data_IF_209088840314
#
_entry.id   IF_209088840314
#
_cell.length_a   1.000
_cell.length_b   1.000
_cell.length_c   1.000
_cell.angle_alpha   90.00
_cell.angle_beta   90.00
_cell.angle_gamma   90.00
#
_symmetry.space_group_name_H-M   'P 1'
#
loop_
_entity.id
_entity.type
_entity.pdbx_description
1 polymer ?
#
# COMPACT_ATOMS: atom_id res chain seq x y z
N UNK A 1 13.45 15.71 20.92
CA UNK A 1 12.07 15.81 21.86
C UNK A 1 11.35 16.85 21.41
N UNK A 2 10.06 16.56 20.82
CA UNK A 2 9.31 17.58 20.60
C UNK A 2 7.96 17.20 21.67
N UNK A 3 7.44 17.65 22.63
CA UNK A 3 7.30 17.58 23.42
C UNK A 3 5.36 17.71 22.97
N UNK A 4 4.56 16.73 23.05
CA UNK A 4 3.45 16.51 22.86
C UNK A 4 2.17 17.59 24.08
N UNK A 5 2.06 18.46 23.77
CA UNK A 5 1.30 19.06 25.15
C UNK A 5 0.26 19.08 23.87
N UNK A 6 -0.97 18.57 24.05
CA UNK A 6 -2.63 18.28 23.74
C UNK A 6 -3.10 20.09 24.64
N UNK A 7 -4.06 21.02 23.26
CA UNK A 7 -4.40 21.47 23.44
C UNK A 7 -5.56 21.61 22.67
N UNK A 8 -6.85 21.95 23.15
CA UNK A 8 -8.12 21.21 22.86
C UNK A 8 -8.45 22.71 22.09
N UNK A 9 -9.42 22.70 20.75
CA UNK A 9 -10.84 23.47 20.33
C UNK A 9 -10.44 23.33 18.90
N UNK A 10 -11.45 22.26 18.28
CA UNK A 10 -12.42 22.97 17.11
C UNK A 10 -13.22 21.70 16.53
N UNK A 11 -14.38 21.46 16.70
CA UNK A 11 -14.72 19.52 16.49
C UNK A 11 -15.18 19.58 15.31
N UNK A 12 -14.38 19.27 14.38
CA UNK A 12 -14.76 18.86 12.81
C UNK A 12 -13.29 18.75 11.94
N UNK A 13 -12.55 19.75 12.06
CA UNK A 13 -11.31 19.85 11.62
C UNK A 13 -10.01 18.78 12.11
N UNK A 14 -9.99 18.42 13.93
CA UNK A 14 -8.93 18.28 14.04
C UNK A 14 -9.25 16.35 13.84
N UNK A 15 -10.44 16.29 14.26
CA UNK A 15 -10.52 14.60 14.06
C UNK A 15 -10.32 14.20 12.41
N UNK A 16 -10.91 15.07 11.10
CA UNK A 16 -10.16 14.88 10.03
C UNK A 16 -8.90 14.78 9.66
N UNK A 17 -8.48 15.71 10.36
CA UNK A 17 -6.49 15.61 10.39
C UNK A 17 -6.06 14.50 10.90
N UNK A 18 -6.52 13.41 12.39
CA UNK A 18 -6.14 12.89 12.83
C UNK A 18 -6.52 11.43 12.32
N UNK A 19 -7.91 11.77 11.24
CA UNK A 19 -7.91 9.96 11.17
C UNK A 19 -7.27 10.12 9.50
N UNK A 20 -6.85 11.36 8.90
CA UNK A 20 -5.61 10.93 8.34
C UNK A 20 -4.32 10.81 7.89
N UNK A 21 -4.24 11.11 8.87
CA UNK A 21 -2.56 10.84 9.80
C UNK A 21 -2.82 9.18 10.07
N UNK A 22 -3.64 8.25 10.54
CA UNK A 22 -3.58 7.15 10.80
C UNK A 22 -3.87 6.16 9.33
N UNK A 23 -4.11 7.11 8.46
CA UNK A 23 -4.40 6.47 6.56
C UNK A 23 -2.65 6.34 6.17
N UNK A 24 -1.92 6.71 6.71
CA UNK A 24 -0.42 7.29 6.34
C UNK A 24 0.48 5.84 6.42
N UNK A 25 -0.46 4.66 7.82
CA UNK A 25 0.28 3.56 7.81
C UNK A 25 -0.73 2.57 7.27
N UNK A 26 -1.93 2.47 6.67
CA UNK A 26 -2.25 1.81 6.37
C UNK A 26 -1.87 1.01 5.13
N UNK A 27 -2.06 -0.06 4.93
CA UNK A 27 -1.94 -0.63 3.80
C UNK A 27 -2.91 -1.39 2.96
N UNK A 28 -3.20 -1.91 2.09
CA UNK A 28 -4.53 -2.19 0.80
C UNK A 28 -3.52 -3.25 0.39
N UNK A 29 -4.39 -4.82 1.02
CA UNK A 29 -3.90 -5.81 0.25
C UNK A 29 -5.52 -6.41 -0.78
N UNK A 30 -5.47 -6.33 -2.29
CA UNK A 30 -6.13 -7.06 -2.85
C UNK A 30 -6.08 -8.69 -3.10
N UNK A 31 -7.28 -9.48 -2.75
CA UNK A 31 -7.18 -10.84 -2.79
C UNK A 31 -8.19 -11.37 -3.81
N UNK A 32 -7.59 -12.52 -4.73
CA UNK A 32 -8.42 -12.74 -5.31
C UNK A 32 -9.36 -13.95 -4.90
N UNK A 33 -10.07 -13.41 -4.17
CA UNK A 33 -11.04 -14.12 -3.61
C UNK A 33 -12.37 -13.52 -3.41
N UNK A 34 -13.34 -13.89 -3.09
CA UNK A 34 -15.07 -13.10 -2.94
C UNK A 34 -15.26 -12.98 -1.40
N UNK A 35 -15.72 -11.75 -0.80
CA UNK A 35 -15.94 -12.01 0.54
C UNK A 35 -16.90 -11.97 1.16
N UNK A 36 -17.58 -12.68 0.75
CA UNK A 36 -18.58 -14.02 0.98
C UNK A 36 -18.13 -15.33 1.38
N UNK A 37 -16.69 -15.80 0.75
CA UNK A 37 -16.29 -16.97 0.64
C UNK A 37 -15.18 -16.64 1.92
N UNK A 38 -14.73 -15.62 2.38
CA UNK A 38 -13.61 -15.65 3.73
C UNK A 38 -14.35 -16.08 5.10
N UNK A 39 -13.89 -16.50 5.19
CA UNK A 39 -14.25 -17.43 6.76
C UNK A 39 -13.18 -16.75 7.57
N UNK A 40 -13.79 -17.08 9.05
CA UNK A 40 -12.89 -16.23 10.36
C UNK A 40 -11.95 -16.83 10.48
N UNK A 41 -11.76 -18.72 9.73
CA UNK A 41 -10.22 -19.01 10.17
C UNK A 41 -9.46 -19.02 8.86
N UNK A 42 -10.00 -18.54 7.80
CA UNK A 42 -9.20 -18.38 6.63
C UNK A 42 -8.73 -17.15 6.81
N UNK A 43 -9.34 -16.28 7.63
CA UNK A 43 -8.90 -14.27 7.19
C UNK A 43 -7.46 -14.86 8.71
N UNK A 44 -8.15 -15.61 9.68
CA UNK A 44 -6.42 -15.63 10.71
C UNK A 44 -5.40 -16.22 10.09
N UNK A 45 -5.88 -17.31 9.26
CA UNK A 45 -4.85 -17.86 8.49
C UNK A 45 -4.07 -16.75 7.49
N UNK A 46 -5.02 -16.16 7.18
CA UNK A 46 -4.37 -14.77 6.28
C UNK A 46 -3.15 -14.35 6.93
N UNK A 47 -3.92 -13.22 7.99
CA UNK A 47 -2.78 -12.52 9.54
C UNK A 47 -1.55 -13.09 9.89
N UNK A 48 -1.80 -14.30 9.90
CA UNK A 48 -0.48 -15.78 10.09
C UNK A 48 0.40 -16.01 9.57
N UNK A 49 -0.16 -15.88 7.95
CA UNK A 49 0.69 -15.80 7.31
C UNK A 49 1.61 -14.75 6.74
N UNK A 50 0.88 -12.91 6.97
CA UNK A 50 1.22 -12.14 6.59
C UNK A 50 2.41 -11.54 7.88
N UNK A 51 1.99 -12.38 9.07
CA UNK A 51 3.35 -11.92 10.35
C UNK A 51 4.23 -12.74 9.97
N UNK A 52 4.04 -14.10 9.25
CA UNK A 52 5.17 -14.56 9.11
C UNK A 52 5.98 -14.52 7.71
N UNK A 53 5.75 -13.94 7.04
CA UNK A 53 6.47 -13.07 5.76
C UNK A 53 6.90 -11.68 5.81
N UNK A 54 6.66 -11.50 7.12
CA UNK A 54 7.25 -9.85 7.32
C UNK A 54 8.07 -9.71 8.87
N UNK A 55 7.50 -11.03 9.06
CA UNK A 55 8.80 -11.12 10.53
C UNK A 55 8.37 -10.51 11.69
N UNK A 56 7.20 -10.55 12.01
CA UNK A 56 6.94 -10.03 13.32
C UNK A 56 5.50 -11.53 13.67
N UNK A 57 5.04 -10.69 14.84
CA UNK A 57 3.91 -11.19 15.62
C UNK A 57 2.86 -11.70 15.19
N UNK A 58 2.10 -12.34 14.92
CA UNK A 58 0.40 -12.13 14.79
C UNK A 58 -0.36 -11.10 15.36
N UNK A 59 0.24 -10.51 16.43
CA UNK A 59 -0.32 -9.70 17.59
C UNK A 59 -0.13 -8.55 17.07
N UNK A 60 0.92 -8.16 16.50
CA UNK A 60 1.62 -6.86 15.65
C UNK A 60 0.66 -6.48 14.20
N UNK A 61 -0.32 -7.59 13.49
CA UNK A 61 -0.78 -7.28 12.80
C UNK A 61 -2.15 -6.73 13.03
N UNK A 62 -2.12 -5.26 13.04
CA UNK A 62 -3.75 -4.86 13.25
C UNK A 62 -4.53 -4.81 11.85
N UNK A 63 -5.15 -6.02 11.70
CA UNK A 63 -6.67 -5.51 10.59
C UNK A 63 -7.66 -4.70 11.67
N UNK A 64 -7.93 -3.59 10.16
CA UNK A 64 -8.46 -2.58 10.42
C UNK A 64 -10.25 -2.51 9.51
N UNK A 65 -9.85 -3.50 8.53
CA UNK A 65 -10.98 -3.73 7.15
C UNK A 65 -11.07 -4.78 6.49
N UNK A 66 -11.93 -5.63 5.93
CA UNK A 66 -12.12 -6.80 5.36
C UNK A 66 -13.13 -6.07 4.17
N UNK A 67 -12.86 -5.54 3.39
CA UNK A 67 -14.00 -5.32 1.65
C UNK A 67 -14.21 -5.95 0.45
N UNK A 68 -15.18 -6.14 0.21
CA UNK A 68 -15.37 -6.59 -1.16
C UNK A 68 -14.92 -5.34 -1.92
N UNK A 69 -14.03 -6.09 -3.08
CA UNK A 69 -13.48 -4.79 -3.75
C UNK A 69 -14.56 -5.34 -5.37
N UNK A 70 -14.44 -6.66 -5.74
CA UNK A 70 -15.44 -6.97 -6.91
C UNK A 70 -16.19 -8.39 -6.19
N UNK A 71 -16.81 -8.59 -7.44
CA UNK A 71 -17.19 -10.21 -7.38
C UNK A 71 -16.62 -11.07 -6.80
N UNK A 72 -15.25 -11.20 -7.57
CA UNK A 72 -14.21 -12.24 -6.65
C UNK A 72 -13.14 -11.52 -6.36
N UNK A 73 -12.88 -10.51 -5.82
CA UNK A 73 -11.96 -9.66 -5.38
C UNK A 73 -12.24 -9.19 -3.33
N UNK A 74 -11.21 -9.39 -3.17
CA UNK A 74 -11.11 -8.81 -1.46
C UNK A 74 -10.10 -8.00 -0.95
N UNK A 75 -10.67 -6.82 -0.56
CA UNK A 75 -9.01 -5.62 -0.04
C UNK A 75 -9.29 -6.21 1.57
N UNK A 76 -8.15 -6.08 2.29
CA UNK A 76 -7.66 -6.55 3.10
C UNK A 76 -6.98 -5.17 3.64
N UNK A 77 -6.95 -4.12 4.93
CA UNK A 77 -6.91 -3.37 4.89
C UNK A 77 -5.85 -3.53 7.00
N UNK A 78 -5.25 -3.22 6.72
CA UNK A 78 -3.94 -3.46 7.78
C UNK A 78 -3.15 -2.30 8.27
N UNK A 79 -2.75 -2.70 9.43
CA UNK A 79 -1.25 -1.76 9.66
C UNK A 79 -0.16 -2.56 10.57
N UNK A 80 0.75 -2.52 11.08
CA UNK A 80 2.00 -3.76 11.46
C UNK A 80 2.15 -2.31 12.76
N UNK A 81 2.12 -3.33 13.90
CA UNK A 81 3.23 -2.20 15.36
C UNK A 81 4.56 -2.82 15.08
N UNK A 82 5.70 -2.23 15.15
CA UNK A 82 6.90 -2.78 15.46
C UNK A 82 7.24 -1.66 17.02
N UNK A 83 8.45 -2.44 17.43
CA UNK A 83 8.93 -2.26 18.89
C UNK A 83 9.09 -0.45 18.73
N UNK A 84 8.96 0.03 17.68
CA UNK A 84 9.47 1.75 17.94
C UNK A 84 8.19 2.62 17.65
N UNK A 85 7.03 1.75 17.40
CA UNK A 85 5.72 2.27 16.42
C UNK A 85 5.66 1.69 15.59
N UNK A 86 4.22 2.26 15.05
CA UNK A 86 3.65 1.87 13.47
C UNK A 86 4.80 2.15 12.49
N UNK A 87 5.08 0.79 11.55
CA UNK A 87 5.44 0.87 10.79
C UNK A 87 5.07 1.27 9.46
N UNK A 88 5.75 1.88 8.53
CA UNK A 88 5.03 2.93 7.53
C UNK A 88 4.66 2.34 6.60
N UNK A 89 3.24 2.68 5.74
CA UNK A 89 2.56 2.28 5.15
C UNK A 89 3.14 2.11 3.47
N UNK A 90 4.13 2.70 3.66
CA UNK A 90 5.10 2.64 2.18
C UNK A 90 6.69 1.61 2.03
N UNK A 91 6.84 1.52 3.13
CA UNK A 91 7.70 0.22 3.81
C UNK A 91 7.82 -0.77 3.79
N UNK A 92 6.02 -0.76 3.83
CA UNK A 92 5.45 -2.21 4.05
C UNK A 92 4.86 -2.93 2.72
N UNK A 93 4.53 -1.84 2.00
CA UNK A 93 3.88 -2.19 0.59
C UNK A 93 5.10 -2.19 -0.04
N UNK A 94 6.45 -1.81 -0.17
CA UNK A 94 7.64 -2.17 -1.22
C UNK A 94 8.03 -3.65 -0.44
N UNK A 95 7.93 -4.10 0.32
CA UNK A 95 8.47 -5.50 0.83
C UNK A 95 7.35 -6.68 0.25
N UNK A 96 5.80 -6.35 0.65
CA UNK A 96 5.00 -6.98 -0.09
C UNK A 96 4.96 -7.20 -1.55
N UNK A 97 4.67 -5.89 -2.24
CA UNK A 97 4.70 -6.11 -3.69
C UNK A 97 6.35 -6.84 -4.12
N UNK A 98 7.51 -6.81 -3.32
CA UNK A 98 8.61 -7.79 -3.93
C UNK A 98 7.96 -9.20 -3.76
N UNK A 99 7.73 -9.36 -2.53
CA UNK A 99 7.42 -10.68 -2.26
C UNK A 99 6.36 -11.42 -2.73
N UNK A 100 5.20 -10.50 -2.83
CA UNK A 100 4.15 -11.27 -3.55
C UNK A 100 3.43 -11.37 -4.86
N UNK A 101 4.33 -9.62 -5.55
CA UNK A 101 3.84 -9.75 -6.78
C UNK A 101 4.80 -10.09 -8.22
N UNK A 102 6.64 -10.16 -7.37
CA UNK A 102 7.40 -10.18 -8.36
C UNK A 102 7.81 -11.69 -8.13
N UNK A 103 8.63 -11.98 -6.88
CA UNK A 103 9.05 -13.08 -6.25
C UNK A 103 7.53 -14.46 -6.89
N UNK A 104 5.83 -14.22 -7.07
CA UNK A 104 5.31 -14.70 -7.36
C UNK A 104 5.26 -16.22 -6.08
N UNK A 105 5.45 -16.09 -5.05
CA UNK A 105 5.81 -17.28 -4.11
C UNK A 105 3.72 -17.19 -3.46
N UNK A 106 4.00 -18.53 -3.44
CA UNK A 106 2.69 -18.55 -2.71
C UNK A 106 2.63 -19.04 -1.18
N UNK A 107 2.80 -17.33 -0.63
CA UNK A 107 2.74 -17.38 0.65
C UNK A 107 1.40 -17.38 1.24
N UNK A 108 0.81 -16.57 0.81
CA UNK A 108 -0.60 -16.11 1.44
C UNK A 108 -1.96 -17.37 0.57
N UNK A 109 -2.92 -17.93 1.54
CA UNK A 109 -3.99 -18.59 1.48
C UNK A 109 -4.61 -18.21 -0.09
N UNK A 110 -4.48 -16.98 -0.54
CA UNK A 110 -5.01 -16.54 -1.65
C UNK A 110 -4.57 -15.65 -2.58
N UNK A 111 -4.12 -15.83 -3.43
CA UNK A 111 -3.37 -14.96 -4.48
C UNK A 111 -3.48 -13.48 -4.58
N UNK A 112 -2.34 -13.03 -4.28
CA UNK A 112 -2.47 -11.11 -4.34
C UNK A 112 -2.56 -10.78 -5.49
N UNK A 113 -3.57 -9.88 -6.12
CA UNK A 113 -3.67 -9.59 -7.27
C UNK A 113 -2.79 -7.74 -7.02
N UNK A 114 -2.67 -6.70 -5.64
CA UNK A 114 -2.58 -5.27 -5.84
C UNK A 114 -1.94 -5.36 -4.74
N UNK A 115 -1.27 -4.29 -4.01
CA UNK A 115 -0.79 -4.01 -2.91
C UNK A 115 -0.52 -2.53 -3.10
N UNK A 116 -1.54 -1.40 -2.40
CA UNK A 116 -1.06 -0.27 -2.12
C UNK A 116 -1.18 0.51 -0.86
N UNK A 117 -0.80 1.70 -0.63
CA UNK A 117 -1.24 2.49 0.56
C UNK A 117 -2.25 3.22 0.67
N UNK A 118 -3.09 3.31 1.62
CA UNK A 118 -4.56 3.48 1.72
C UNK A 118 -4.59 4.64 0.63
N UNK A 119 -3.23 6.06 1.47
CA UNK A 119 -3.50 7.31 0.79
C UNK A 119 -2.21 7.05 -0.58
N UNK A 120 -2.61 8.19 -1.19
CA UNK A 120 -1.84 8.14 -2.33
C UNK A 120 -0.44 8.72 -1.45
N UNK A 121 0.75 8.06 -1.51
CA UNK A 121 1.82 8.62 -1.04
C UNK A 121 3.53 8.61 -1.58
N UNK A 122 2.81 8.18 -2.97
CA UNK A 122 3.98 8.08 -4.17
C UNK A 122 4.54 9.83 -4.37
N UNK A 123 5.57 9.86 -4.14
CA UNK A 123 6.23 11.09 -4.80
C UNK A 123 6.30 11.40 -6.27
N UNK A 124 5.87 10.88 -7.49
CA UNK A 124 5.98 11.08 -8.36
C UNK A 124 7.33 12.03 -9.10
N UNK A 125 8.71 11.30 -8.55
CA UNK A 125 9.73 12.08 -8.65
C UNK A 125 9.93 13.53 -8.15
N UNK A 126 8.80 14.42 -8.04
CA UNK A 126 8.52 15.75 -7.81
C UNK A 126 7.93 16.28 -9.46
N UNK A 127 7.55 15.02 -10.49
CA UNK A 127 7.54 15.99 -11.72
C UNK A 127 5.67 15.23 -12.06
N UNK A 128 5.09 15.20 -11.06
CA UNK A 128 3.60 14.60 -11.80
C UNK A 128 3.06 14.85 -9.86
N UNK A 129 1.35 14.58 -10.50
CA UNK A 129 0.57 14.25 -9.06
C UNK A 129 0.40 12.73 -8.93
N UNK A 130 0.42 12.71 -7.59
CA UNK A 130 -0.67 11.02 -7.14
C UNK A 130 -1.94 10.87 -7.75
N UNK A 131 -2.73 10.23 -8.07
CA UNK A 131 -4.23 10.19 -8.30
C UNK A 131 -4.51 8.74 -7.13
N UNK A 132 -5.29 9.55 -6.38
CA UNK A 132 -5.58 9.08 -5.06
C UNK A 132 -6.66 7.67 -5.23
N UNK A 133 -7.17 7.77 -6.54
CA UNK A 133 -7.83 6.39 -6.52
C UNK A 133 -7.40 5.56 -7.31
N UNK A 134 -6.38 5.73 -8.33
CA UNK A 134 -5.65 4.30 -9.22
C UNK A 134 -4.56 4.21 -8.25
N UNK A 135 -3.86 4.82 -7.38
CA UNK A 135 -2.27 5.16 -6.74
C UNK A 135 -1.25 4.93 -7.52
N UNK A 136 -1.52 5.76 -8.86
CA UNK A 136 -0.07 6.06 -9.75
C UNK A 136 -0.03 7.40 -10.54
N UNK A 137 1.28 7.42 -10.76
CA UNK A 137 1.58 8.85 -10.96
C UNK A 137 1.16 9.57 -11.97
N UNK A 138 0.40 10.47 -11.98
CA UNK A 138 -0.09 11.56 -13.99
C UNK A 138 1.37 12.25 -13.51
N UNK A 139 1.56 12.11 -14.49
CA UNK A 139 2.86 12.80 -14.98
C UNK A 139 2.51 14.17 -15.66
N UNK A 140 3.30 14.98 -15.20
CA UNK A 140 3.32 16.70 -15.61
C UNK A 140 4.22 16.60 -17.22
N UNK A 141 3.62 17.71 -18.25
CA UNK A 141 3.94 17.88 -19.48
C UNK A 141 5.32 17.31 -19.62
N UNK A 142 5.84 17.16 -20.55
CA UNK A 142 6.33 16.48 -21.24
C UNK A 142 7.90 15.04 -20.21
N UNK A 143 7.04 14.95 -19.31
CA UNK A 143 7.36 13.11 -18.51
C UNK A 143 6.39 12.38 -18.77
N UNK A 144 7.15 11.21 -18.59
CA UNK A 144 6.11 10.16 -19.41
C UNK A 144 6.47 9.15 -18.25
N UNK A 145 5.33 8.20 -17.99
CA UNK A 145 5.74 6.74 -16.76
C UNK A 145 7.55 6.03 -17.00
N UNK A 146 7.61 6.26 -16.35
CA UNK A 146 9.17 5.34 -15.54
C UNK A 146 8.96 3.76 -16.04
N UNK A 147 8.66 3.66 -17.10
CA UNK A 147 8.40 1.66 -17.49
C UNK A 147 9.45 1.32 -16.63
N UNK A 148 11.16 1.45 -17.09
CA UNK A 148 12.30 0.79 -16.53
C UNK A 148 12.18 0.92 -15.00
N UNK A 149 11.88 1.36 -14.15
CA UNK A 149 11.73 1.47 -12.83
C UNK A 149 10.01 0.50 -12.13
N UNK A 150 9.58 0.96 -13.33
CA UNK A 150 7.93 -0.26 -13.17
C UNK A 150 8.23 -1.73 -12.84
N UNK A 151 9.29 -2.09 -14.27
CA UNK A 151 9.05 -3.28 -14.98
C UNK A 151 10.06 -4.22 -13.96
N UNK A 152 11.54 -3.29 -14.32
CA UNK A 152 12.78 -3.56 -14.12
C UNK A 152 13.25 -2.74 -12.42
N UNK A 153 12.87 -2.36 -11.82
CA UNK A 153 13.09 -1.73 -10.40
C UNK A 153 12.27 -1.87 -9.51
N UNK A 154 11.54 -1.10 -8.56
CA UNK A 154 10.74 -1.77 -7.19
C UNK A 154 9.30 -1.74 -7.44
N UNK A 155 8.85 -1.59 -8.96
CA UNK A 155 7.06 -1.46 -9.57
C UNK A 155 6.24 -0.37 -8.79
N UNK A 156 7.07 0.40 -8.79
CA UNK A 156 6.46 1.61 -8.15
C UNK A 156 5.93 2.63 -9.70
N UNK A 157 4.88 2.86 -9.32
CA UNK A 157 4.37 4.01 -10.75
C UNK A 157 5.40 5.59 -10.00
N UNK A 158 6.18 5.87 -11.42
CA UNK A 158 6.72 7.52 -10.95
C UNK A 158 6.82 7.76 -12.39
N UNK A 159 7.51 9.08 -12.89
CA UNK A 159 7.87 10.22 -13.91
C UNK A 159 9.29 10.12 -13.77
N UNK A 160 9.46 9.81 -15.45
CA UNK A 160 11.01 10.09 -15.62
C UNK A 160 11.12 10.64 -17.13
N UNK A 161 12.29 10.80 -17.13
CA UNK A 161 12.23 11.50 -18.91
C UNK A 161 12.00 10.81 -20.21
N UNK A 162 11.15 11.19 -20.69
CA UNK A 162 11.20 10.58 -22.59
C UNK A 162 12.41 10.15 -22.73
N UNK A 163 12.85 8.94 -22.64
CA UNK A 163 14.01 8.60 -23.77
C UNK A 163 12.89 8.48 -25.25
N UNK A 164 13.40 9.60 -25.63
CA UNK A 164 13.31 9.57 -27.33
C UNK A 164 14.48 8.64 -27.68
N UNK A 165 13.98 7.22 -27.91
CA UNK A 165 14.93 6.55 -29.28
C UNK A 165 14.98 6.89 -30.13
N UNK A 166 15.70 8.77 -30.84
CA UNK A 166 15.79 8.89 -32.18
C UNK A 166 16.33 7.84 -32.72
N UNK A 167 15.35 7.04 -33.38
CA UNK A 167 16.15 6.24 -34.62
C UNK A 167 16.55 7.04 -35.83
N UNK A 168 18.08 7.23 -35.69
CA UNK A 168 18.78 7.89 -36.83
C UNK A 168 18.51 6.84 -38.06
N UNK A 169 17.40 7.00 -38.91
CA UNK A 169 17.76 6.46 -39.73
C UNK A 169 19.40 6.79 -41.16
#
# INVERSE_FOLDING_TARGET
PITFHSFIQNGGKISRYHEKTEEIYLVELELLVSLSQVSLAQRDTLLRQLAALLHVMDSDIQLRALQGHSQLSTVLRFSVRGPDGTLSGSRLVSVLRSQLLRDKTDYLLFRALRVDTALCLLRCSGRGQCDPITKECVCDPFWTENLIRRYLGDGESNCGKVFCFVFTD
#
